data_IF_029180698424
#
_entry.id   IF_029180698424
#
_cell.length_a   1.000
_cell.length_b   1.000
_cell.length_c   1.000
_cell.angle_alpha   90.00
_cell.angle_beta   90.00
_cell.angle_gamma   90.00
#
_symmetry.space_group_name_H-M   'P 1'
#
loop_
_entity.id
_entity.type
_entity.pdbx_description
1 polymer ?
#
# COMPACT_ATOMS: atom_id res chain seq x y z
N UNK A 1 38.49 13.65 -33.78
CA UNK A 1 39.72 13.32 -33.25
C UNK A 1 39.78 11.92 -32.59
N UNK A 2 40.14 10.35 -32.68
CA UNK A 2 40.03 9.58 -31.67
C UNK A 2 41.38 9.85 -30.57
N UNK A 3 41.19 9.73 -29.41
CA UNK A 3 41.85 10.37 -27.98
C UNK A 3 42.85 9.07 -28.32
N UNK A 4 44.60 9.00 -28.22
CA UNK A 4 45.34 8.19 -28.15
C UNK A 4 44.92 7.68 -26.34
N UNK A 5 45.30 6.20 -26.41
CA UNK A 5 45.08 5.54 -25.50
C UNK A 5 46.17 5.86 -24.33
N UNK A 6 47.49 6.38 -24.17
CA UNK A 6 48.19 6.94 -23.60
C UNK A 6 47.74 8.19 -22.94
N UNK A 7 46.65 9.34 -23.20
CA UNK A 7 45.80 10.65 -22.65
C UNK A 7 44.77 10.18 -21.83
N UNK A 8 44.00 9.10 -21.92
CA UNK A 8 43.01 8.17 -21.42
C UNK A 8 43.68 7.17 -20.39
N UNK A 9 44.73 6.75 -20.34
CA UNK A 9 45.25 6.41 -18.79
C UNK A 9 46.26 7.51 -18.04
N UNK A 10 46.54 8.37 -18.84
CA UNK A 10 47.38 9.61 -17.82
C UNK A 10 46.07 10.12 -16.92
N UNK A 11 44.87 10.47 -17.63
CA UNK A 11 43.65 10.79 -17.49
C UNK A 11 43.40 10.14 -15.87
N UNK A 12 43.07 8.67 -16.28
CA UNK A 12 42.28 7.80 -15.30
C UNK A 12 43.26 7.62 -13.83
N UNK A 13 44.48 7.88 -14.21
CA UNK A 13 45.69 7.64 -13.11
C UNK A 13 45.49 8.96 -12.32
N UNK A 14 45.76 10.31 -12.83
CA UNK A 14 45.42 11.59 -12.15
C UNK A 14 44.19 11.44 -11.15
N UNK A 15 42.79 10.73 -11.70
CA UNK A 15 41.68 10.70 -11.32
C UNK A 15 41.21 9.72 -10.21
N UNK A 16 42.18 8.19 -9.83
CA UNK A 16 42.22 7.53 -9.36
C UNK A 16 43.48 8.29 -8.11
N UNK A 17 43.67 9.01 -8.12
CA UNK A 17 44.48 10.27 -6.84
C UNK A 17 43.25 11.04 -6.06
N UNK A 18 42.72 11.25 -6.85
CA UNK A 18 41.47 12.09 -5.68
C UNK A 18 40.26 11.96 -6.64
N UNK A 19 39.56 11.02 -5.67
CA UNK A 19 38.04 10.17 -6.29
C UNK A 19 37.52 10.99 -5.69
N UNK A 20 37.38 11.72 -5.28
CA UNK A 20 35.74 12.90 -4.61
C UNK A 20 36.10 14.19 -5.89
N UNK A 21 36.92 14.31 -6.29
CA UNK A 21 37.14 15.43 -7.82
C UNK A 21 35.95 15.13 -8.75
N UNK A 22 35.58 16.22 -8.87
CA UNK A 22 34.37 16.52 -9.58
C UNK A 22 35.36 16.46 -11.27
N UNK A 23 35.01 15.89 -12.45
CA UNK A 23 35.10 16.02 -13.68
C UNK A 23 34.77 17.43 -14.14
N UNK A 24 36.06 17.57 -15.09
CA UNK A 24 35.60 18.93 -15.83
C UNK A 24 35.06 18.25 -17.32
N UNK A 25 34.41 18.96 -18.00
CA UNK A 25 33.88 19.32 -18.87
C UNK A 25 34.88 17.85 -20.02
N UNK A 26 36.25 19.28 -20.04
CA UNK A 26 36.77 18.42 -21.12
C UNK A 26 37.19 16.66 -20.56
N UNK A 27 37.49 16.54 -19.25
CA UNK A 27 37.28 15.69 -18.74
C UNK A 27 36.32 14.56 -19.40
N UNK A 28 35.50 14.90 -19.37
CA UNK A 28 34.36 13.93 -19.18
C UNK A 28 34.13 13.98 -20.82
N UNK A 29 34.25 14.69 -21.18
CA UNK A 29 34.04 14.53 -23.11
C UNK A 29 35.45 13.49 -23.53
N UNK A 30 36.49 13.48 -22.95
CA UNK A 30 37.49 12.37 -23.44
C UNK A 30 37.21 11.05 -22.62
N UNK A 31 36.72 11.06 -21.38
CA UNK A 31 36.07 9.67 -21.05
C UNK A 31 35.23 9.03 -21.64
N UNK A 32 34.26 9.85 -22.15
CA UNK A 32 33.40 9.62 -22.70
C UNK A 32 33.61 8.63 -24.57
N UNK A 33 34.46 9.67 -25.30
CA UNK A 33 35.24 9.05 -26.36
C UNK A 33 35.76 7.78 -26.20
N UNK A 34 36.74 7.78 -25.25
CA UNK A 34 37.44 6.85 -24.88
C UNK A 34 36.84 5.19 -24.54
N UNK A 35 35.35 5.48 -23.95
CA UNK A 35 33.91 4.29 -23.39
C UNK A 35 33.67 4.02 -25.23
N UNK A 36 33.45 5.13 -26.11
CA UNK A 36 32.91 4.84 -27.19
C UNK A 36 33.17 4.42 -27.99
N UNK A 37 34.78 4.45 -28.41
CA UNK A 37 35.42 3.75 -29.07
C UNK A 37 36.32 2.31 -28.55
N UNK A 38 35.98 2.06 -27.30
CA UNK A 38 36.24 0.74 -26.81
C UNK A 38 37.38 0.61 -26.16
N UNK A 39 37.97 2.23 -26.18
CA UNK A 39 39.29 2.34 -25.44
C UNK A 39 39.43 2.21 -23.58
N UNK A 40 39.45 1.07 -23.07
CA UNK A 40 39.87 1.05 -21.98
C UNK A 40 38.08 1.20 -21.27
N UNK A 41 37.25 0.93 -21.82
CA UNK A 41 35.74 1.08 -21.86
C UNK A 41 35.41 0.82 -20.25
N UNK A 42 35.25 -0.19 -19.68
CA UNK A 42 35.10 -0.22 -18.29
C UNK A 42 35.84 0.57 -17.48
N UNK A 43 37.27 1.40 -17.58
CA UNK A 43 37.78 2.05 -16.81
C UNK A 43 37.28 3.37 -16.77
N UNK A 44 37.02 3.42 -18.43
CA UNK A 44 36.25 5.14 -18.12
C UNK A 44 34.86 5.23 -17.95
N UNK A 45 34.27 4.11 -18.21
CA UNK A 45 32.41 4.12 -17.48
C UNK A 45 32.60 3.85 -15.85
N UNK A 46 33.38 3.50 -14.97
CA UNK A 46 33.88 3.41 -13.76
C UNK A 46 34.03 4.88 -13.52
N UNK A 47 35.07 5.35 -13.91
CA UNK A 47 35.76 6.88 -13.62
C UNK A 47 34.42 7.68 -13.53
N UNK A 48 33.70 7.81 -15.23
CA UNK A 48 32.17 8.77 -14.85
C UNK A 48 31.50 8.53 -13.80
N UNK A 49 31.33 7.05 -13.55
CA UNK A 49 30.42 6.64 -13.05
C UNK A 49 30.39 7.51 -10.92
N UNK A 50 31.97 6.78 -10.56
CA UNK A 50 32.67 7.43 -9.27
C UNK A 50 32.31 8.79 -9.50
N UNK A 51 33.11 9.60 -10.27
CA UNK A 51 33.26 11.01 -10.70
C UNK A 51 31.87 11.75 -9.86
N UNK A 52 30.96 11.05 -10.75
CA UNK A 52 29.33 12.02 -10.51
C UNK A 52 28.42 11.05 -9.13
N UNK A 53 28.97 10.64 -8.25
CA UNK A 53 28.12 10.30 -7.23
C UNK A 53 28.15 11.21 -5.97
N UNK A 54 28.97 12.10 -6.52
CA UNK A 54 28.16 13.48 -5.69
C UNK A 54 27.13 13.98 -6.13
N UNK A 55 27.02 14.53 -7.44
CA UNK A 55 25.97 14.33 -8.29
C UNK A 55 24.89 13.54 -7.60
N UNK A 56 24.67 12.17 -8.12
CA UNK A 56 23.55 11.28 -7.45
C UNK A 56 22.96 11.46 -5.74
N UNK A 57 24.40 11.75 -5.37
CA UNK A 57 23.68 11.84 -3.38
C UNK A 57 23.11 13.29 -3.47
N UNK A 58 23.34 14.23 -4.11
CA UNK A 58 22.74 15.51 -3.80
C UNK A 58 21.33 15.73 -4.29
N UNK A 59 20.99 14.77 -5.76
CA UNK A 59 19.20 14.46 -6.27
C UNK A 59 18.92 13.83 -5.47
N UNK A 60 19.47 12.51 -4.89
CA UNK A 60 18.94 11.54 -3.79
C UNK A 60 18.83 12.38 -2.47
N UNK A 61 18.70 13.46 -1.87
CA UNK A 61 18.91 14.50 -0.99
C UNK A 61 17.57 14.40 -0.52
N UNK A 62 16.55 14.20 -1.82
CA UNK A 62 14.89 14.74 -2.02
C UNK A 62 14.08 13.88 -1.29
N UNK A 63 14.91 12.53 -0.59
CA UNK A 63 14.16 11.28 0.45
C UNK A 63 14.58 11.40 1.32
N UNK A 64 13.01 11.83 1.70
CA UNK A 64 12.93 11.93 3.31
C UNK A 64 13.67 10.38 4.20
N UNK A 65 13.51 9.45 3.75
CA UNK A 65 13.73 7.86 4.57
C UNK A 65 15.50 7.95 3.95
N UNK A 66 16.00 8.12 5.46
CA UNK A 66 17.29 7.47 5.66
C UNK A 66 17.56 6.34 5.08
N UNK A 67 17.08 5.42 4.97
CA UNK A 67 17.25 3.88 5.50
C UNK A 67 17.44 3.37 3.88
N UNK A 68 16.37 3.98 2.90
CA UNK A 68 16.32 3.68 1.99
C UNK A 68 17.39 4.53 0.72
N UNK A 69 18.46 5.17 1.03
CA UNK A 69 19.49 6.70 0.72
C UNK A 69 20.18 5.91 -0.27
N UNK A 70 20.75 4.55 0.16
CA UNK A 70 21.46 3.90 -0.78
C UNK A 70 21.04 3.14 -1.58
N UNK A 71 19.75 2.17 -1.55
CA UNK A 71 19.36 1.68 -2.70
C UNK A 71 18.76 2.72 -3.87
N UNK A 72 17.93 3.82 -3.23
CA UNK A 72 17.97 5.43 -4.15
C UNK A 72 19.02 5.70 -4.96
N UNK A 73 20.04 5.58 -4.11
CA UNK A 73 21.67 5.96 -5.07
C UNK A 73 21.77 4.90 -6.05
N UNK A 74 21.68 3.31 -5.80
CA UNK A 74 21.80 2.68 -6.58
C UNK A 74 20.53 2.72 -8.31
N UNK A 75 19.95 2.48 -7.64
CA UNK A 75 18.96 3.36 -9.00
C UNK A 75 18.93 4.27 -9.51
N UNK A 76 19.68 5.36 -9.05
CA UNK A 76 19.81 6.63 -9.83
C UNK A 76 21.08 6.50 -10.75
N UNK A 77 22.10 5.79 -10.24
CA UNK A 77 23.23 5.42 -10.83
C UNK A 77 22.93 4.26 -12.21
N UNK A 78 22.04 3.50 -12.37
CA UNK A 78 21.12 3.17 -13.71
C UNK A 78 20.83 4.02 -14.72
N UNK A 79 20.15 5.21 -13.90
CA UNK A 79 20.01 6.44 -14.80
C UNK A 79 21.08 7.59 -15.16
N UNK A 80 22.32 7.54 -14.33
CA UNK A 80 23.50 8.23 -14.47
C UNK A 80 24.36 7.69 -16.26
N UNK A 81 24.46 5.96 -15.81
CA UNK A 81 24.44 5.22 -17.12
C UNK A 81 23.73 5.28 -18.54
N UNK A 82 22.83 5.22 -18.16
CA UNK A 82 21.83 5.77 -19.32
C UNK A 82 22.26 6.89 -19.82
N UNK A 83 22.29 7.59 -19.24
CA UNK A 83 22.50 8.93 -19.51
C UNK A 83 23.94 9.23 -20.43
N UNK A 84 24.88 8.45 -19.78
CA UNK A 84 26.28 8.50 -20.41
C UNK A 84 25.83 7.91 -21.66
N UNK A 85 25.31 6.49 -21.98
CA UNK A 85 25.08 5.96 -23.13
C UNK A 85 24.44 6.90 -24.44
N UNK A 86 23.67 7.81 -23.70
CA UNK A 86 23.39 8.69 -25.11
C UNK A 86 23.29 10.03 -25.03
N UNK A 87 24.60 10.57 -23.91
CA UNK A 87 24.94 12.03 -24.21
C UNK A 87 25.82 12.02 -25.41
N UNK A 88 25.63 13.29 -26.33
CA UNK A 88 26.20 13.66 -27.51
C UNK A 88 26.90 14.72 -27.23
N UNK A 89 28.46 14.73 -26.58
CA UNK A 89 29.17 16.16 -26.48
C UNK A 89 28.75 17.13 -27.41
N UNK A 90 29.02 16.67 -28.84
CA UNK A 90 29.00 17.81 -29.66
C UNK A 90 27.65 18.61 -29.68
N UNK A 91 26.59 18.53 -28.69
CA UNK A 91 25.42 19.40 -28.87
C UNK A 91 25.94 20.50 -27.88
N UNK A 92 27.09 20.48 -27.08
CA UNK A 92 27.49 21.68 -26.69
C UNK A 92 27.10 21.96 -24.88
N UNK A 93 25.91 20.64 -24.77
CA UNK A 93 25.74 20.62 -23.45
C UNK A 93 26.36 20.20 -22.44
N UNK A 94 26.32 20.77 -20.95
CA UNK A 94 27.31 20.12 -19.66
C UNK A 94 26.21 18.77 -19.38
N UNK A 95 27.28 17.42 -19.21
CA UNK A 95 27.15 16.06 -18.65
C UNK A 95 25.87 16.53 -17.53
N UNK A 96 26.00 16.89 -16.78
CA UNK A 96 25.15 16.74 -15.27
C UNK A 96 23.85 17.54 -16.07
N UNK A 97 23.88 18.78 -16.94
CA UNK A 97 22.65 19.29 -17.33
C UNK A 97 21.76 18.06 -18.00
N UNK A 98 22.45 17.39 -18.95
CA UNK A 98 21.70 15.96 -19.73
C UNK A 98 21.57 15.14 -18.81
N UNK A 99 22.15 14.66 -17.78
CA UNK A 99 21.71 13.39 -16.97
C UNK A 99 21.05 13.47 -16.02
N UNK A 100 20.81 14.73 -15.36
CA UNK A 100 19.64 15.08 -14.57
C UNK A 100 18.69 14.63 -15.18
N UNK A 101 17.65 14.94 -15.84
CA UNK A 101 16.11 14.64 -15.98
C UNK A 101 16.60 12.70 -16.31
N UNK A 102 17.28 11.91 -16.60
CA UNK A 102 17.60 10.72 -16.85
C UNK A 102 17.97 10.12 -15.12
N UNK A 103 18.48 10.62 -13.97
CA UNK A 103 18.55 10.45 -12.94
C UNK A 103 17.67 10.79 -12.26
N UNK A 104 16.98 11.73 -12.29
CA UNK A 104 15.65 11.84 -11.29
C UNK A 104 14.33 11.09 -11.93
N UNK A 105 13.99 10.86 -13.60
CA UNK A 105 12.97 9.87 -13.88
C UNK A 105 13.37 8.38 -12.71
N UNK A 106 14.57 7.88 -13.10
CA UNK A 106 14.82 6.38 -12.43
C UNK A 106 14.57 7.09 -10.68
N UNK A 107 14.93 8.44 -9.70
CA UNK A 107 14.42 8.33 -8.69
C UNK A 107 12.82 8.25 -8.40
N UNK A 108 12.48 9.44 -9.16
CA UNK A 108 10.90 9.03 -9.37
C UNK A 108 10.34 7.68 -9.06
N UNK A 109 10.63 6.15 -10.82
CA UNK A 109 10.07 5.40 -10.68
C UNK A 109 10.97 4.28 -9.19
N UNK A 110 11.73 4.63 -8.92
CA UNK A 110 11.97 4.09 -7.31
C UNK A 110 10.86 4.59 -6.15
N UNK A 111 11.10 5.96 -5.92
CA UNK A 111 9.64 6.31 -4.96
C UNK A 111 8.67 6.00 -5.23
N UNK A 112 8.20 5.59 -6.50
CA UNK A 112 6.63 5.12 -7.01
C UNK A 112 6.55 3.73 -6.47
N UNK A 113 7.43 2.74 -6.73
CA UNK A 113 7.39 1.33 -7.37
C UNK A 113 7.75 0.90 -5.89
N UNK A 114 8.88 1.14 -5.22
CA UNK A 114 9.52 0.34 -3.64
C UNK A 114 9.75 1.26 -2.81
N UNK A 115 9.32 2.12 -2.80
CA UNK A 115 9.33 2.81 -1.41
C UNK A 115 8.32 2.73 -0.18
N UNK A 116 6.87 2.66 -1.14
CA UNK A 116 5.88 2.56 -0.55
C UNK A 116 5.56 0.88 0.06
N UNK A 117 5.30 0.43 1.15
CA UNK A 117 4.69 -0.99 1.43
C UNK A 117 3.70 -1.35 0.69
N UNK A 118 2.69 -0.67 0.26
CA UNK A 118 1.64 -0.83 -0.47
C UNK A 118 1.99 0.11 -2.19
N UNK A 119 1.98 -1.23 -3.29
CA UNK A 119 2.29 0.09 -4.30
C UNK A 119 1.35 0.85 -5.14
N UNK A 120 1.83 1.73 -5.42
CA UNK A 120 0.58 2.84 -5.88
C UNK A 120 0.90 3.05 -7.45
N UNK A 121 0.06 2.57 -8.04
CA UNK A 121 0.81 2.83 -10.04
C UNK A 121 1.02 4.54 -10.39
N UNK A 122 2.31 4.01 -10.85
CA UNK A 122 2.66 5.70 -11.11
C UNK A 122 2.01 7.11 -11.96
N UNK A 123 0.98 6.52 -12.74
CA UNK A 123 -0.11 7.39 -13.50
C UNK A 123 -1.17 8.13 -11.69
N UNK A 124 -1.40 6.89 -10.87
CA UNK A 124 -2.09 7.42 -9.74
C UNK A 124 -1.65 8.72 -8.93
N UNK A 125 -0.26 8.47 -8.71
CA UNK A 125 0.85 9.38 -8.24
C UNK A 125 0.64 10.88 -9.04
N UNK A 126 0.80 11.17 -10.24
CA UNK A 126 0.53 11.94 -11.17
C UNK A 126 -0.26 12.44 -11.34
N UNK A 127 -1.64 12.07 -11.02
CA UNK A 127 -3.03 12.47 -10.65
C UNK A 127 -3.31 13.07 -9.85
N UNK A 128 -2.51 12.46 -8.46
CA UNK A 128 -2.78 13.01 -7.22
C UNK A 128 -1.94 14.40 -6.95
N UNK A 129 -0.67 14.46 -7.87
CA UNK A 129 -0.11 15.54 -7.73
C UNK A 129 -1.07 16.70 -8.20
N UNK A 130 -1.48 16.82 -9.49
CA UNK A 130 -2.14 17.45 -9.94
C UNK A 130 -3.56 17.83 -9.40
N UNK A 131 -3.98 16.73 -8.64
CA UNK A 131 -5.44 16.86 -7.87
C UNK A 131 -4.94 17.72 -6.68
N UNK A 132 -4.11 17.52 -5.99
CA UNK A 132 -3.31 18.27 -4.45
C UNK A 132 -3.01 19.60 -5.35
N UNK A 133 -2.69 20.41 -6.32
CA UNK A 133 -2.31 21.41 -6.96
C UNK A 133 -3.55 22.46 -6.95
N UNK A 134 -4.92 21.85 -7.49
CA UNK A 134 -6.10 22.52 -7.47
C UNK A 134 -6.73 22.35 -6.63
N UNK A 135 -6.64 22.04 -5.18
CA UNK A 135 -6.86 21.83 -4.28
C UNK A 135 -6.12 22.92 -3.74
N UNK A 136 -5.10 23.22 -3.65
CA UNK A 136 -4.38 24.16 -2.71
C UNK A 136 -4.87 25.89 -3.40
N UNK A 137 -4.97 25.90 -4.97
CA UNK A 137 -5.32 27.32 -5.39
C UNK A 137 -7.03 27.42 -5.25
N UNK A 138 -7.98 26.42 -4.80
CA UNK A 138 -9.24 26.29 -4.80
C UNK A 138 -9.61 26.79 -3.19
N UNK A 139 -8.50 26.07 -2.52
CA UNK A 139 -8.52 26.42 -1.06
C UNK A 139 -8.20 28.12 -0.80
N UNK A 140 -7.35 28.50 -1.41
CA UNK A 140 -6.63 29.85 -1.44
C UNK A 140 -7.64 30.69 -2.29
N UNK A 141 -8.52 30.32 -3.27
CA UNK A 141 -9.45 31.47 -3.58
C UNK A 141 -10.94 31.41 -2.77
N UNK A 142 -11.54 30.24 -2.40
CA UNK A 142 -12.60 30.06 -1.47
C UNK A 142 -12.51 30.59 -0.03
N UNK A 143 -11.08 30.71 0.27
CA UNK A 143 -11.08 30.48 1.75
C UNK A 143 -11.25 29.38 2.54
N UNK A 144 -12.17 28.04 1.72
CA UNK A 144 -12.53 27.11 2.56
C UNK A 144 -11.97 25.88 1.98
N UNK A 145 -12.07 24.53 2.70
CA UNK A 145 -11.77 23.44 1.81
C UNK A 145 -12.64 23.20 0.86
N UNK A 146 -12.02 23.18 -0.81
CA UNK A 146 -13.22 22.72 -1.98
C UNK A 146 -13.87 21.31 -1.57
N UNK A 147 -14.79 20.96 -2.40
CA UNK A 147 -15.95 20.37 -2.39
C UNK A 147 -14.96 19.21 -3.73
N UNK A 148 -15.67 17.89 -3.57
CA UNK A 148 -15.16 17.07 -4.44
C UNK A 148 -15.71 17.47 -6.17
N UNK A 149 -17.09 18.40 -6.14
CA UNK A 149 -17.70 18.63 -7.28
C UNK A 149 -16.76 20.03 -8.07
N UNK A 150 -16.22 21.04 -6.88
CA UNK A 150 -15.37 22.10 -7.66
C UNK A 150 -14.40 21.59 -8.35
N UNK A 151 -13.51 20.65 -7.30
CA UNK A 151 -12.36 19.94 -7.87
C UNK A 151 -12.53 19.12 -9.27
N UNK A 152 -13.57 18.38 -9.34
CA UNK A 152 -13.67 17.62 -10.56
C UNK A 152 -13.60 18.66 -11.56
N UNK A 153 -14.85 19.96 -11.33
CA UNK A 153 -14.91 20.94 -12.33
C UNK A 153 -13.43 21.64 -12.73
N UNK A 154 -13.05 22.21 -11.79
CA UNK A 154 -11.56 22.75 -11.92
C UNK A 154 -10.24 21.74 -12.61
N UNK A 155 -10.34 20.41 -12.20
CA UNK A 155 -9.32 19.42 -12.49
C UNK A 155 -9.58 19.17 -13.94
N UNK A 156 -10.69 18.78 -14.29
CA UNK A 156 -11.37 17.79 -15.43
C UNK A 156 -10.93 16.82 -15.15
N UNK A 157 -11.28 15.86 -14.09
CA UNK A 157 -11.13 14.76 -13.36
C UNK A 157 -11.95 14.34 -12.84
N UNK A 158 -13.34 13.25 -13.21
CA UNK A 158 -14.31 12.36 -12.50
C UNK A 158 -14.04 12.14 -11.18
N UNK A 159 -15.23 12.36 -10.41
CA UNK A 159 -15.51 12.53 -9.53
C UNK A 159 -14.90 10.82 -8.57
N UNK A 160 -15.09 9.57 -9.02
CA UNK A 160 -14.59 8.68 -8.93
C UNK A 160 -13.01 8.37 -9.00
N UNK A 161 -12.27 9.13 -9.91
CA UNK A 161 -10.88 9.40 -10.36
C UNK A 161 -10.54 10.16 -8.84
N UNK A 162 -11.27 11.27 -7.94
CA UNK A 162 -10.58 12.22 -6.97
C UNK A 162 -10.35 10.96 -5.62
N UNK A 163 -11.90 10.08 -5.80
CA UNK A 163 -12.09 9.17 -4.71
C UNK A 163 -10.88 8.46 -4.61
N UNK A 164 -10.49 7.73 -5.77
CA UNK A 164 -9.27 6.79 -6.05
C UNK A 164 -8.20 7.61 -5.75
N UNK A 165 -7.83 8.48 -5.63
CA UNK A 165 -6.87 9.27 -5.76
C UNK A 165 -6.61 9.67 -4.01
N UNK A 166 -7.70 9.64 -3.27
CA UNK A 166 -7.49 10.02 -2.21
C UNK A 166 -7.34 8.72 -1.49
N UNK A 167 -8.45 7.68 -1.76
CA UNK A 167 -8.01 6.37 -0.70
C UNK A 167 -6.49 5.47 -1.57
N UNK A 168 -6.32 5.69 -2.55
CA UNK A 168 -4.82 5.13 -2.94
C UNK A 168 -3.71 6.49 -1.90
N UNK A 169 -3.98 7.62 -1.88
CA UNK A 169 -2.86 7.91 -0.06
C UNK A 169 -3.29 8.04 0.63
N UNK A 170 -4.43 7.74 1.20
CA UNK A 170 -4.98 7.75 2.69
C UNK A 170 -3.59 6.72 2.87
N UNK A 171 -4.25 5.21 2.48
CA UNK A 171 -3.81 4.14 2.71
C UNK A 171 -2.09 4.19 3.50
N UNK A 172 -1.63 4.72 4.38
CA UNK A 172 -0.43 4.61 4.95
C UNK A 172 -0.39 3.19 5.99
N UNK A 173 0.54 2.19 5.86
CA UNK A 173 0.84 1.20 6.46
C UNK A 173 1.25 1.55 8.00
N UNK A 174 0.22 1.20 8.92
CA UNK A 174 0.74 1.11 10.57
C UNK A 174 1.55 0.15 10.86
N UNK A 175 3.06 0.46 11.56
CA UNK A 175 3.79 -0.33 11.98
C UNK A 175 3.05 -1.52 13.22
N UNK A 176 3.27 -2.62 12.41
CA UNK A 176 2.64 -3.60 13.73
C UNK A 176 3.34 -4.08 14.80
N UNK A 177 4.38 -3.22 15.14
CA UNK A 177 4.91 -2.90 16.53
C UNK A 177 4.86 -1.62 17.12
N UNK A 178 4.12 -1.02 16.71
CA UNK A 178 3.96 0.39 16.93
C UNK A 178 2.79 0.14 18.75
N UNK A 179 3.40 0.85 19.16
CA UNK A 179 3.25 0.69 20.97
C UNK A 179 1.38 1.42 21.13
N UNK A 180 0.28 0.80 21.55
CA UNK A 180 -0.55 0.98 21.96
C UNK A 180 -0.97 1.90 22.91
N UNK A 181 -1.28 3.67 23.19
CA UNK A 181 -1.13 4.12 23.95
C UNK A 181 -1.83 3.88 25.14
N UNK A 182 -1.40 3.97 26.47
CA UNK A 182 -1.57 3.81 28.10
C UNK A 182 -1.54 2.57 28.27
N UNK A 183 -0.55 1.30 27.23
CA UNK A 183 -0.51 -0.31 27.62
C UNK A 183 1.24 -0.27 27.25
N UNK A 184 1.70 -1.45 27.52
CA UNK A 184 2.68 -1.85 27.02
C UNK A 184 2.87 -2.88 25.95
N UNK A 185 1.55 -2.99 25.16
CA UNK A 185 1.45 -4.01 23.89
C UNK A 185 1.17 -2.93 23.11
N UNK A 186 1.96 -4.23 21.85
CA UNK A 186 2.00 -3.65 20.18
C UNK A 186 0.41 -4.04 19.34
N UNK A 187 0.09 -3.44 18.42
CA UNK A 187 -0.56 -3.73 17.89
C UNK A 187 -0.73 -5.30 16.85
N UNK A 188 0.47 -6.00 17.49
CA UNK A 188 0.75 -7.29 16.89
C UNK A 188 0.51 -7.91 17.87
N UNK A 189 0.28 -7.86 18.98
CA UNK A 189 0.08 -8.19 20.63
C UNK A 189 -1.40 -8.39 20.01
N UNK A 190 -2.60 -7.21 19.73
CA UNK A 190 -3.78 -7.09 20.13
C UNK A 190 -3.95 -8.01 19.07
N UNK A 191 -3.49 -7.78 17.71
CA UNK A 191 -4.48 -8.53 16.81
C UNK A 191 -4.39 -9.94 16.99
N UNK A 192 -3.43 -11.11 17.21
CA UNK A 192 -3.02 -11.92 18.07
C UNK A 192 -4.20 -12.31 18.51
N UNK A 193 -4.60 -11.55 19.58
CA UNK A 193 -6.06 -11.51 20.15
C UNK A 193 -7.55 -11.57 19.65
N UNK A 194 -7.24 -11.10 18.73
CA UNK A 194 -8.53 -10.89 18.20
C UNK A 194 -8.93 -11.59 16.94
N UNK A 195 -7.97 -12.66 16.58
CA UNK A 195 -7.97 -13.30 15.39
C UNK A 195 -8.12 -14.84 15.45
N UNK A 196 -8.12 -15.50 16.87
CA UNK A 196 -8.55 -16.36 16.68
C UNK A 196 -10.01 -16.75 16.60
N UNK A 197 -10.53 -17.54 15.72
CA UNK A 197 -11.88 -18.07 15.80
C UNK A 197 -11.32 -19.44 16.58
N UNK A 198 -11.78 -19.40 18.10
CA UNK A 198 -11.58 -20.86 18.73
C UNK A 198 -12.37 -21.35 17.93
N UNK A 199 -11.85 -23.29 18.40
CA UNK A 199 -12.51 -24.17 17.90
C UNK A 199 -13.63 -24.35 18.68
N UNK A 200 -13.62 -23.48 19.42
CA UNK A 200 -15.25 -22.94 20.37
C UNK A 200 -16.10 -22.56 19.51
N UNK A 201 -15.29 -21.01 19.02
CA UNK A 201 -16.49 -20.30 18.32
C UNK A 201 -17.00 -21.27 16.70
N UNK A 202 -16.48 -22.23 16.36
CA UNK A 202 -16.59 -23.45 15.41
C UNK A 202 -17.58 -23.89 15.22
N UNK A 203 -16.97 -24.69 16.84
CA UNK A 203 -18.76 -25.41 17.12
C UNK A 203 -19.56 -24.61 17.54
N UNK A 204 -19.77 -23.90 17.76
CA UNK A 204 -20.63 -22.54 18.31
C UNK A 204 -21.32 -22.83 17.29
N UNK A 205 -20.47 -22.16 15.84
CA UNK A 205 -21.61 -22.11 14.40
C UNK A 205 -22.04 -23.35 13.72
N UNK A 206 -21.22 -24.35 13.79
CA UNK A 206 -21.49 -25.46 13.76
C UNK A 206 -23.20 -25.66 14.96
N UNK A 207 -22.96 -25.51 15.91
CA UNK A 207 -24.33 -26.21 16.82
C UNK A 207 -25.68 -25.36 16.44
N UNK A 208 -25.28 -23.81 15.99
CA UNK A 208 -26.15 -23.02 15.76
C UNK A 208 -26.95 -23.48 14.64
N UNK A 209 -26.44 -23.79 13.72
CA UNK A 209 -26.55 -24.07 12.11
C UNK A 209 -27.37 -25.16 12.11
N UNK A 210 -27.42 -26.84 12.84
CA UNK A 210 -27.82 -27.65 13.35
C UNK A 210 -28.60 -27.19 13.96
N UNK A 211 -29.04 -26.11 14.89
CA UNK A 211 -30.28 -26.05 15.53
C UNK A 211 -31.22 -25.09 14.52
N UNK A 212 -30.71 -24.44 14.10
CA UNK A 212 -31.60 -23.40 12.89
C UNK A 212 -32.25 -24.44 11.97
N UNK A 213 -31.49 -25.48 11.15
CA UNK A 213 -31.66 -26.55 9.97
C UNK A 213 -33.13 -27.69 10.93
N UNK A 214 -33.03 -27.51 12.18
CA UNK A 214 -34.11 -28.52 12.83
C UNK A 214 -35.25 -27.85 13.07
N UNK A 215 -34.78 -26.32 13.44
CA UNK A 215 -35.91 -25.91 13.43
C UNK A 215 -37.00 -25.43 12.14
N UNK A 216 -36.17 -25.25 11.34
CA UNK A 216 -36.55 -25.23 9.60
C UNK A 216 -37.39 -26.43 9.58
N UNK A 217 -36.86 -27.46 9.38
CA UNK A 217 -37.54 -28.83 9.61
C UNK A 217 -38.77 -29.68 10.57
N UNK A 218 -39.19 -28.79 11.58
CA UNK A 218 -40.25 -28.95 12.49
C UNK A 218 -41.67 -28.28 12.21
N UNK A 219 -42.55 -28.58 12.32
CA UNK A 219 -44.21 -28.61 12.13
C UNK A 219 -44.40 -26.96 12.11
N UNK A 220 -45.07 -26.27 11.70
CA UNK A 220 -45.06 -24.57 11.20
C UNK A 220 -45.54 -24.16 12.76
N UNK A 221 -46.82 -25.22 13.32
CA UNK A 221 -47.31 -24.86 14.50
C UNK A 221 -46.42 -24.84 15.50
N UNK A 222 -45.52 -25.94 16.05
CA UNK A 222 -44.66 -25.88 17.08
C UNK A 222 -43.86 -25.67 16.77
N UNK A 223 -42.99 -25.17 15.64
CA UNK A 223 -41.86 -23.96 15.27
C UNK A 223 -42.25 -22.93 15.82
N UNK A 224 -43.37 -22.30 15.43
CA UNK A 224 -43.65 -21.15 15.88
C UNK A 224 -44.33 -20.80 17.61
N UNK A 225 -44.06 -21.87 18.35
CA UNK A 225 -44.60 -21.93 19.65
C UNK A 225 -43.25 -22.30 20.55
N UNK A 226 -41.84 -23.06 19.57
CA UNK A 226 -40.59 -22.97 20.18
C UNK A 226 -40.08 -21.60 20.02
N UNK A 227 -40.33 -20.66 19.44
CA UNK A 227 -39.53 -19.05 18.56
C UNK A 227 -40.26 -18.15 19.65
N UNK A 228 -41.64 -18.39 20.17
CA UNK A 228 -42.14 -17.32 20.78
C UNK A 228 -41.61 -17.89 22.14
N UNK A 229 -41.64 -19.17 22.72
CA UNK A 229 -41.36 -19.50 24.45
C UNK A 229 -39.75 -18.70 24.00
N UNK A 230 -39.03 -19.24 23.45
CA UNK A 230 -37.38 -18.90 23.20
C UNK A 230 -37.03 -17.48 23.29
N UNK A 231 -37.87 -16.68 22.45
CA UNK A 231 -37.62 -15.50 21.90
C UNK A 231 -36.91 -15.10 20.84
N UNK A 232 -37.22 -15.91 20.01
CA UNK A 232 -35.64 -15.81 18.83
C UNK A 232 -36.08 -14.96 17.79
N UNK A 233 -37.59 -14.63 17.76
CA UNK A 233 -37.73 -13.77 17.02
C UNK A 233 -37.50 -12.04 16.86
N UNK A 234 -36.78 -11.64 18.26
CA UNK A 234 -36.16 -10.30 19.26
C UNK A 234 -37.24 -10.05 19.78
N UNK A 235 -37.89 -10.57 20.40
CA UNK A 235 -39.00 -10.49 21.38
C UNK A 235 -38.93 -11.22 22.32
N UNK A 236 -40.16 -10.91 23.65
CA UNK A 236 -39.70 -10.66 24.76
C UNK A 236 -39.99 -12.06 25.14
N UNK A 237 -39.45 -13.17 25.28
CA UNK A 237 -39.94 -14.91 26.00
C UNK A 237 -41.42 -14.83 26.48
N UNK A 238 -42.20 -15.59 25.39
CA UNK A 238 -43.55 -15.59 26.20
C UNK A 238 -43.66 -17.09 26.97
N UNK A 239 -44.41 -16.67 27.80
CA UNK A 239 -44.79 -17.73 29.25
C UNK A 239 -45.19 -18.94 28.54
N UNK A 240 -45.51 -20.19 28.85
CA UNK A 240 -46.26 -21.28 28.32
C UNK A 240 -47.86 -21.24 28.37
N UNK A 241 -48.82 -20.08 29.62
CA UNK A 241 -50.12 -20.28 29.42
C UNK A 241 -50.56 -18.52 28.31
N UNK A 242 -49.33 -17.58 28.31
CA UNK A 242 -49.39 -16.69 26.98
C UNK A 242 -49.58 -17.28 25.66
N UNK A 243 -48.95 -18.30 25.27
CA UNK A 243 -48.86 -19.38 24.36
C UNK A 243 -50.32 -20.09 24.29
N UNK A 244 -50.62 -20.85 25.08
CA UNK A 244 -51.63 -21.42 25.04
C UNK A 244 -53.06 -20.85 25.23
N UNK A 245 -52.97 -19.38 25.62
CA UNK A 245 -54.27 -18.56 25.14
C UNK A 245 -53.65 -17.94 23.88
N UNK A 246 -52.76 -18.13 23.02
CA UNK A 246 -52.90 -17.46 21.95
C UNK A 246 -53.73 -18.82 20.94
N UNK A 247 -52.86 -19.65 20.76
CA UNK A 247 -53.47 -21.18 20.05
C UNK A 247 -54.73 -21.56 20.68
N UNK A 248 -55.15 -20.79 22.03
CA UNK A 248 -56.56 -21.93 22.31
C UNK A 248 -56.66 -23.35 22.21
N UNK A 249 -55.21 -24.08 23.13
CA UNK A 249 -54.78 -25.08 23.41
C UNK A 249 -54.84 -24.91 25.26
N UNK A 250 -54.81 -26.11 25.64
CA UNK A 250 -54.52 -26.66 27.26
C UNK A 250 -53.16 -26.11 27.36
N UNK A 251 -52.64 -25.46 28.33
CA UNK A 251 -51.24 -25.17 28.97
C UNK A 251 -50.25 -26.44 29.30
N UNK A 252 -51.05 -27.51 29.45
CA UNK A 252 -50.41 -28.83 29.74
C UNK A 252 -49.89 -29.52 28.42
N UNK A 253 -50.59 -29.18 27.40
CA UNK A 253 -50.40 -29.66 25.87
C UNK A 253 -49.37 -29.04 25.39
N UNK A 254 -49.32 -27.80 25.21
CA UNK A 254 -48.53 -26.94 24.98
C UNK A 254 -46.78 -27.03 25.55
N UNK A 255 -47.12 -27.45 26.98
CA UNK A 255 -46.12 -27.71 27.54
C UNK A 255 -45.48 -28.64 27.40
N UNK A 256 -46.09 -30.43 27.06
CA UNK A 256 -45.77 -30.91 26.66
C UNK A 256 -45.02 -31.05 24.84
N UNK A 257 -45.44 -30.61 24.30
CA UNK A 257 -44.91 -30.35 22.77
C UNK A 257 -43.67 -29.56 23.15
N UNK A 258 -43.48 -28.74 23.67
CA UNK A 258 -42.26 -27.52 23.33
C UNK A 258 -41.31 -28.84 24.39
N UNK A 259 -42.01 -29.71 25.44
CA UNK A 259 -40.56 -30.42 26.32
C UNK A 259 -39.87 -31.58 25.33
N UNK A 260 -41.30 -31.70 24.46
CA UNK A 260 -40.28 -33.31 23.23
C UNK A 260 -39.46 -31.77 22.19
N UNK A 261 -40.40 -30.80 21.54
CA UNK A 261 -39.21 -30.47 20.78
C UNK A 261 -37.90 -29.50 20.94
N UNK A 262 -37.84 -29.27 22.50
CA UNK A 262 -36.29 -28.92 23.38
C UNK A 262 -35.46 -29.84 23.49
N UNK A 263 -36.10 -31.14 23.99
CA UNK A 263 -35.35 -32.43 24.01
C UNK A 263 -34.94 -32.77 22.61
N UNK A 264 -35.60 -32.68 21.55
CA UNK A 264 -34.83 -33.59 20.32
C UNK A 264 -33.98 -32.25 19.40
N UNK A 265 -34.37 -30.83 19.52
CA UNK A 265 -33.35 -30.02 19.88
C UNK A 265 -31.66 -30.32 20.28
N UNK A 266 -32.17 -30.47 21.75
CA UNK A 266 -30.72 -30.66 22.30
C UNK A 266 -29.88 -32.01 21.91
N UNK A 267 -30.73 -32.98 21.57
CA UNK A 267 -30.09 -34.31 21.21
C UNK A 267 -29.95 -34.30 19.59
N UNK A 268 -29.72 -33.70 19.12
CA UNK A 268 -29.21 -33.11 17.56
C UNK A 268 -28.47 -32.02 17.51
N UNK A 269 -28.03 -30.87 18.50
CA UNK A 269 -26.86 -30.31 19.18
C UNK A 269 -26.15 -31.07 19.56
N UNK A 270 -26.33 -32.14 20.38
CA UNK A 270 -25.40 -32.97 21.25
C UNK A 270 -24.65 -34.11 20.13
N UNK A 271 -25.55 -34.50 19.50
CA UNK A 271 -24.62 -35.66 18.00
C UNK A 271 -23.92 -34.50 17.33
N UNK A 272 -24.16 -32.92 16.69
CA UNK A 272 -23.78 -33.20 15.46
C UNK A 272 -22.16 -32.08 16.21
#
# INVERSE_FOLDING_TARGET
>A
MTPSRTVIRQTLRTLQRNPERLLSHDEMVLLHSGWTNDILKDDCLNAMVRHNMGFIRDVCKVIKHKEHFIDCCQYCVEGLIRAIEKWEPERGLRFSTYAHPWIYQKLRRYQSNQLKTIRIAEHTVVKWHKLRRFYVLLELELGRPPTDAELSERSGMTLDTIEMCRTAHSIEPVSMHHGIQGTDLTLQDSAVFGSTQSAEDEYFEQSHKSAIDHLASMDDELRQMVVLHLGLDGRVPQTIHMIASRYRIPAVTVKQRLTVALAELRQNIETS
#
